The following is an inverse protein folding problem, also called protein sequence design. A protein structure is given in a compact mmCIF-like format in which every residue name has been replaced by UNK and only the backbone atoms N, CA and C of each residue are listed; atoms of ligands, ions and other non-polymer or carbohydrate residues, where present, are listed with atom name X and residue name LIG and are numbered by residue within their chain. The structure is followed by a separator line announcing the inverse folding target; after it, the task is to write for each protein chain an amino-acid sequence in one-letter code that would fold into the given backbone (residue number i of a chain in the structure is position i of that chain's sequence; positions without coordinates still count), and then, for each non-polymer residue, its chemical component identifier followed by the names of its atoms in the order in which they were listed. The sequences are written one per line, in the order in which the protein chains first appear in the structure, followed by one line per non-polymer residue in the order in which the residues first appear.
data_IF_270988286458
#
_entry.id   IF_270988286458
#
_cell.length_a   1.000
_cell.length_b   1.000
_cell.length_c   1.000
_cell.angle_alpha   90.00
_cell.angle_beta   90.00
_cell.angle_gamma   90.00
#
_symmetry.space_group_name_H-M   'P 1'
#
loop_
_entity.id
_entity.type
_entity.pdbx_description
1 polymer ?
#
# COMPACT_ATOMS: atom_id res chain seq x y z
N UNK A 1 -24.96 -21.62 -10.03
CA UNK A 1 -24.95 -20.20 -9.66
C UNK A 1 -25.94 -20.24 -8.30
N UNK A 2 -25.55 -20.63 -7.49
CA UNK A 2 -26.38 -20.69 -6.13
C UNK A 2 -26.23 -19.16 -5.24
N UNK A 3 -26.84 -19.03 -4.26
CA UNK A 3 -26.85 -17.67 -3.99
C UNK A 3 -25.27 -17.14 -2.82
N UNK A 4 -24.45 -18.70 -2.75
CA UNK A 4 -23.53 -18.87 -2.42
C UNK A 4 -22.25 -17.94 -3.49
N UNK A 5 -22.46 -17.77 -4.91
CA UNK A 5 -21.69 -17.06 -5.76
C UNK A 5 -22.15 -15.61 -5.47
N UNK A 6 -23.37 -15.46 -5.72
CA UNK A 6 -23.57 -14.25 -5.22
C UNK A 6 -22.83 -13.06 -3.87
N UNK A 7 -22.78 -14.07 -3.19
CA UNK A 7 -22.44 -13.61 -1.43
C UNK A 7 -20.55 -13.16 -2.03
N UNK A 8 -19.94 -14.38 -2.44
CA UNK A 8 -18.34 -13.95 -2.70
C UNK A 8 -18.43 -13.08 -3.64
N UNK A 9 -19.30 -13.24 -4.77
CA UNK A 9 -19.01 -11.92 -6.03
C UNK A 9 -19.13 -10.28 -5.14
N UNK A 10 -20.29 -10.36 -4.32
CA UNK A 10 -20.77 -9.11 -3.80
C UNK A 10 -19.68 -8.98 -2.58
N UNK A 11 -19.12 -9.88 -1.57
CA UNK A 11 -18.60 -9.32 -0.73
C UNK A 11 -17.04 -9.23 -1.44
N UNK A 12 -16.76 -10.14 -2.45
CA UNK A 12 -15.14 -9.69 -2.96
C UNK A 12 -15.08 -7.95 -3.39
N UNK A 13 -16.10 -7.81 -4.36
CA UNK A 13 -16.01 -6.85 -4.67
C UNK A 13 -16.00 -5.59 -3.77
N UNK A 14 -16.74 -5.35 -2.50
CA UNK A 14 -16.63 -4.39 -1.71
C UNK A 14 -15.27 -4.72 -0.65
N UNK A 15 -14.51 -5.76 -0.68
CA UNK A 15 -13.08 -5.79 -0.34
C UNK A 15 -12.51 -5.14 -1.09
N UNK A 16 -11.94 -5.67 -2.42
CA UNK A 16 -11.56 -4.73 -3.27
C UNK A 16 -11.78 -3.06 -3.33
N UNK A 17 -13.07 -2.94 -2.92
CA UNK A 17 -13.56 -1.31 -2.70
C UNK A 17 -12.67 -0.87 -1.58
N UNK A 18 -12.70 -1.46 -0.68
CA UNK A 18 -12.46 -0.89 0.94
C UNK A 18 -10.32 -1.35 0.69
N UNK A 19 -10.31 -2.62 0.33
CA UNK A 19 -8.84 -2.27 0.33
C UNK A 19 -8.04 -1.32 -0.69
N UNK A 20 -8.55 -0.98 -2.06
CA UNK A 20 -8.28 0.15 -2.60
C UNK A 20 -8.13 1.51 -2.06
N UNK A 21 -9.42 2.15 -1.85
CA UNK A 21 -9.59 3.31 -1.04
C UNK A 21 -8.71 3.05 0.32
N UNK A 22 -8.23 2.28 1.23
CA UNK A 22 -7.36 1.87 2.26
C UNK A 22 -6.02 2.35 1.91
N UNK A 23 -5.25 1.69 0.93
CA UNK A 23 -4.26 1.81 0.15
C UNK A 23 -3.67 2.95 -0.70
N UNK A 24 -4.93 3.50 -0.92
CA UNK A 24 -4.69 4.66 -2.08
C UNK A 24 -4.18 6.23 -1.17
N UNK A 25 -4.76 6.33 -0.26
CA UNK A 25 -3.87 7.75 0.94
C UNK A 25 -2.38 7.34 1.51
N UNK A 26 -2.22 6.72 1.88
CA UNK A 26 -1.06 6.00 2.81
C UNK A 26 -0.11 6.03 1.35
N UNK A 27 0.13 5.31 -0.07
CA UNK A 27 0.42 5.28 -1.04
C UNK A 27 0.79 6.23 -1.17
N UNK A 28 -0.22 6.97 -1.39
CA UNK A 28 0.30 8.82 -1.90
C UNK A 28 1.12 9.48 -1.07
N UNK A 29 0.93 9.31 0.10
CA UNK A 29 2.13 10.35 1.16
C UNK A 29 3.58 9.32 1.00
N UNK A 30 3.32 7.61 1.41
CA UNK A 30 4.73 7.64 0.89
C UNK A 30 5.51 8.03 -0.60
N UNK A 31 5.00 7.84 -1.49
CA UNK A 31 5.24 8.23 -2.95
C UNK A 31 5.97 9.88 -2.68
N UNK A 32 5.11 10.72 -2.08
CA UNK A 32 5.27 12.06 -1.52
C UNK A 32 6.60 12.09 -1.01
N UNK A 33 7.35 11.82 0.16
CA UNK A 33 8.12 11.65 1.47
C UNK A 33 9.29 10.76 0.67
N UNK A 34 8.91 9.73 -0.42
CA UNK A 34 10.18 9.10 -0.91
C UNK A 34 10.79 9.99 -2.10
N UNK A 35 9.97 11.00 -3.11
CA UNK A 35 10.99 11.80 -3.80
C UNK A 35 11.57 12.79 -2.95
N UNK A 36 10.96 13.67 -1.86
CA UNK A 36 11.91 14.53 -1.12
C UNK A 36 12.53 14.28 -0.53
N UNK A 37 13.01 12.67 -0.17
CA UNK A 37 14.12 11.60 0.57
C UNK A 37 15.26 11.36 -0.62
N UNK A 38 14.90 11.00 -1.94
CA UNK A 38 15.78 11.26 -3.16
C UNK A 38 16.47 13.04 -3.48
N UNK A 39 15.44 13.47 -3.07
CA UNK A 39 16.40 14.82 -4.00
C UNK A 39 17.08 15.54 -2.27
N UNK A 40 16.77 15.27 -1.00
CA UNK A 40 17.13 15.66 0.02
C UNK A 40 18.40 14.84 -0.35
N UNK A 41 18.87 13.65 -0.49
CA UNK A 41 20.09 12.36 -0.76
C UNK A 41 20.79 13.45 -2.01
N UNK A 42 20.28 13.51 -3.15
CA UNK A 42 20.67 14.20 -4.32
C UNK A 42 21.79 15.37 -3.92
N UNK A 43 20.74 16.53 -3.20
CA UNK A 43 21.51 17.60 -2.55
C UNK A 43 22.31 17.26 -1.48
N UNK A 44 22.74 16.45 -0.81
CA UNK A 44 23.92 16.20 0.14
C UNK A 44 24.95 15.35 -0.87
N UNK A 45 24.65 14.61 -1.68
CA UNK A 45 25.44 14.36 -2.68
C UNK A 45 26.46 14.87 -3.14
N UNK A 46 25.93 16.79 -3.44
CA UNK A 46 26.61 17.19 -4.05
C UNK A 46 27.47 18.58 -2.85
N UNK A 47 27.11 18.42 -1.66
CA UNK A 47 27.53 19.13 -0.62
C UNK A 47 28.58 18.01 0.13
N UNK A 48 28.89 17.01 -0.36
CA UNK A 48 29.97 16.20 0.16
C UNK A 48 29.60 15.28 1.34
N UNK A 49 28.39 14.77 1.69
CA UNK A 49 28.23 13.66 1.97
C UNK A 49 28.21 13.88 3.63
N UNK A 50 28.20 14.83 4.40
CA UNK A 50 28.39 15.03 5.62
C UNK A 50 27.02 15.01 6.56
N UNK A 51 26.24 13.53 6.46
CA UNK A 51 25.31 13.18 7.11
C UNK A 51 25.72 11.97 8.21
N UNK A 52 25.53 11.76 9.10
CA UNK A 52 26.43 11.26 10.66
C UNK A 52 25.55 9.65 10.06
N UNK A 53 26.00 8.38 9.79
CA UNK A 53 25.78 7.46 9.26
C UNK A 53 24.62 6.87 10.39
N UNK A 54 24.15 7.15 11.57
CA UNK A 54 24.02 6.58 12.72
C UNK A 54 22.40 6.29 13.01
N UNK A 55 21.58 6.98 12.39
CA UNK A 55 20.17 7.46 12.71
C UNK A 55 19.16 7.10 11.71
N UNK A 56 18.35 6.42 12.13
CA UNK A 56 16.52 5.82 11.16
C UNK A 56 16.14 7.66 11.41
N UNK A 57 15.50 8.24 10.25
CA UNK A 57 15.20 9.37 10.84
C UNK A 57 13.56 9.17 11.01
N UNK A 58 12.96 10.08 11.35
CA UNK A 58 11.30 10.06 11.60
C UNK A 58 10.96 10.27 10.39
N UNK A 59 11.10 10.87 8.72
CA UNK A 59 10.93 10.86 7.97
C UNK A 59 11.12 9.38 7.43
N UNK A 60 12.25 8.49 7.04
CA UNK A 60 11.89 6.93 7.30
C UNK A 60 11.17 6.14 7.90
N UNK A 61 10.79 6.60 9.26
CA UNK A 61 9.71 5.77 10.13
C UNK A 61 8.36 6.26 9.21
N UNK A 62 8.21 7.33 8.97
CA UNK A 62 7.09 7.52 8.39
C UNK A 62 6.74 7.40 7.30
N UNK A 63 7.39 7.09 6.38
CA UNK A 63 7.59 6.05 5.01
C UNK A 63 7.20 4.70 5.46
N UNK A 64 7.90 3.56 6.26
CA UNK A 64 7.86 2.47 6.27
C UNK A 64 6.62 2.41 7.28
N UNK A 65 5.67 3.10 7.98
CA UNK A 65 4.58 3.17 8.35
C UNK A 65 3.30 3.38 7.35
N UNK A 66 3.90 4.17 6.32
CA UNK A 66 3.01 4.39 5.18
C UNK A 66 2.76 3.20 4.54
N UNK A 67 4.32 2.60 3.95
CA UNK A 67 4.26 1.15 3.52
C UNK A 67 3.66 0.30 3.42
N UNK A 68 3.22 0.04 5.26
CA UNK A 68 2.82 -0.94 5.72
C UNK A 68 1.07 -0.52 5.82
N UNK A 69 0.75 0.41 5.67
CA UNK A 69 -0.44 0.46 5.73
C UNK A 69 -1.20 0.81 4.78
N UNK A 70 -0.27 1.11 3.02
CA UNK A 70 -0.74 0.78 1.87
C UNK A 70 -0.29 -0.70 1.58
N UNK A 71 0.57 -1.59 2.16
CA UNK A 71 0.41 -3.20 2.19
C UNK A 71 -0.80 -3.92 3.17
N UNK A 72 -0.88 -3.80 4.07
CA UNK A 72 -2.64 -4.11 4.73
C UNK A 72 -3.75 -3.78 3.72
N UNK A 73 -3.55 -2.52 2.85
CA UNK A 73 -4.87 -1.94 1.97
C UNK A 73 -4.67 -2.76 0.67
N UNK A 74 -3.55 -2.85 0.71
CA UNK A 74 -3.34 -3.53 -0.95
C UNK A 74 -3.69 -5.07 -0.83
N UNK A 75 -3.54 -5.82 0.26
CA UNK A 75 -3.91 -7.23 0.63
C UNK A 75 -4.98 -7.45 1.04
N UNK A 76 -6.20 -6.59 1.86
CA UNK A 76 -7.61 -6.55 1.85
C UNK A 76 -7.95 -6.94 0.06
N UNK A 77 -7.17 -5.92 -0.35
CA UNK A 77 -7.92 -5.71 -2.20
C UNK A 77 -7.89 -7.07 -2.75
N UNK A 78 -6.43 -7.57 -2.74
CA UNK A 78 -6.13 -8.83 -3.29
C UNK A 78 -7.13 -10.38 -2.63
N UNK A 79 -7.19 -10.16 -1.32
CA UNK A 79 -8.66 -11.22 -0.76
C UNK A 79 -9.27 -11.09 -1.62
N UNK A 80 -10.20 -9.86 -1.63
CA UNK A 80 -11.50 -9.56 -2.13
C UNK A 80 -11.32 -10.38 -3.29
N UNK A 81 -10.39 -9.61 -4.55
CA UNK A 81 -10.12 -10.24 -6.02
C UNK A 81 -10.06 -12.08 -5.77
N UNK A 82 -9.10 -12.63 -4.82
CA UNK A 82 -9.37 -14.26 -4.81
C UNK A 82 -11.25 -14.70 -4.48
N UNK A 83 -11.86 -13.80 -3.41
CA UNK A 83 -13.26 -14.13 -3.47
C UNK A 83 -13.62 -14.26 -4.92
N UNK A 84 -13.72 -12.83 -5.60
CA UNK A 84 -14.43 -13.14 -6.69
C UNK A 84 -14.15 -14.32 -7.43
N UNK A 85 -12.81 -14.43 -7.89
CA UNK A 85 -12.41 -15.73 -8.51
C UNK A 85 -13.12 -16.79 -8.01
N UNK A 86 -13.16 -17.60 -6.74
CA UNK A 86 -13.66 -18.38 -5.92
C UNK A 86 -15.43 -18.05 -6.58
N UNK A 87 -16.32 -17.64 -6.46
CA UNK A 87 -17.23 -17.84 -6.85
C UNK A 87 -17.31 -18.15 -8.19
N UNK A 88 -16.42 -17.80 -9.23
CA UNK A 88 -16.91 -18.18 -10.58
C UNK A 88 -16.22 -19.47 -10.70
N UNK A 89 -15.89 -20.21 -9.89
CA UNK A 89 -15.07 -21.72 -9.87
C UNK A 89 -16.04 -22.48 -9.19
N UNK A 90 -17.00 -21.87 -8.54
CA UNK A 90 -18.16 -22.71 -7.83
C UNK A 90 -19.08 -23.11 -7.94
N UNK A 91 -19.77 -24.02 -8.61
CA UNK A 91 -20.73 -24.25 -9.75
C UNK A 91 -22.50 -24.19 -9.28
#
# INVERSE_FOLDING_TARGET
MGPINLVLWAGGVVLMWIGYSRARGPWARYQDLKVQNENVARYESWRGGVRDQGGRTGAQVAMELFRRQAQVGALIAVVGFVLVFLGFLIR
#
